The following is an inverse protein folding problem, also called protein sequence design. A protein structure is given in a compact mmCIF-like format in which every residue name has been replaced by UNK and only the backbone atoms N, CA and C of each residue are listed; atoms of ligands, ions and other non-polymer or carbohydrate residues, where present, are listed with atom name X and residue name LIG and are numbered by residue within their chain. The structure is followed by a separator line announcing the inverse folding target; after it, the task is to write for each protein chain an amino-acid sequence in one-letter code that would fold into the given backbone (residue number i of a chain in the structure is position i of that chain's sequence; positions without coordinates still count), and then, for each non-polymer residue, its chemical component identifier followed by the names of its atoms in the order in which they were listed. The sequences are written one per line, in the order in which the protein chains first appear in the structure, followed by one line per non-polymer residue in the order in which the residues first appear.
data_IF_442931179431
#
_entry.id   IF_442931179431
#
_cell.length_a   1.000
_cell.length_b   1.000
_cell.length_c   1.000
_cell.angle_alpha   90.00
_cell.angle_beta   90.00
_cell.angle_gamma   90.00
#
_symmetry.space_group_name_H-M   'P 1'
#
loop_
_entity.id
_entity.type
_entity.pdbx_description
1 polymer ?
#
# COMPACT_ATOMS: atom_id res chain seq x y z
N UNK A 1 -1.53 -25.16 7.58
CA UNK A 1 -0.42 -24.78 8.86
C UNK A 1 -0.54 -26.43 9.47
N UNK A 2 -1.18 -27.55 9.59
CA UNK A 2 -1.44 -28.78 9.92
C UNK A 2 -0.31 -29.54 9.12
N UNK A 3 0.11 -29.31 8.38
CA UNK A 3 1.52 -30.35 7.67
C UNK A 3 2.83 -29.56 7.84
N UNK A 4 2.72 -28.45 8.55
CA UNK A 4 3.81 -27.73 8.68
C UNK A 4 4.34 -26.95 7.71
N UNK A 5 3.30 -26.66 6.57
CA UNK A 5 3.67 -25.77 5.22
C UNK A 5 3.38 -24.67 5.20
N UNK A 6 4.06 -23.23 4.22
CA UNK A 6 3.85 -22.22 4.16
C UNK A 6 3.32 -21.45 2.95
N UNK A 7 2.56 -21.26 3.00
CA UNK A 7 1.89 -20.26 1.89
C UNK A 7 2.38 -18.59 1.64
N UNK A 8 2.60 -18.33 0.56
CA UNK A 8 3.44 -17.06 0.57
C UNK A 8 2.36 -17.07 -0.81
N UNK A 9 2.05 -15.50 -1.26
CA UNK A 9 1.47 -15.13 -2.39
C UNK A 9 0.64 -13.51 -1.98
N UNK A 10 -0.60 -13.49 -2.69
CA UNK A 10 -0.95 -12.23 -2.79
C UNK A 10 -2.54 -12.37 -3.27
N UNK A 11 -3.38 -11.56 -3.10
CA UNK A 11 -4.59 -11.35 -3.60
C UNK A 11 -4.94 -10.06 -4.10
N UNK A 12 -5.11 -10.07 -5.08
CA UNK A 12 -4.93 -8.51 -6.00
C UNK A 12 -6.71 -7.34 -5.40
N UNK A 13 -6.12 -6.52 -5.67
CA UNK A 13 -7.39 -5.62 -5.50
C UNK A 13 -8.80 -5.78 -6.37
N UNK A 14 -8.47 -6.47 -7.48
CA UNK A 14 -9.77 -6.76 -8.53
C UNK A 14 -10.34 -8.05 -8.15
N UNK A 15 -9.77 -9.15 -7.14
CA UNK A 15 -10.37 -10.04 -6.83
C UNK A 15 -11.55 -9.62 -5.80
N UNK A 16 -11.65 -8.34 -5.29
CA UNK A 16 -12.68 -8.01 -4.49
C UNK A 16 -14.35 -8.09 -5.28
N UNK A 17 -14.66 -8.65 -6.34
CA UNK A 17 -15.82 -9.48 -6.34
C UNK A 17 -16.10 -10.64 -6.00
N UNK A 18 -14.97 -11.30 -5.80
CA UNK A 18 -15.39 -12.66 -5.47
C UNK A 18 -15.52 -12.76 -3.59
N UNK A 19 -15.52 -11.80 -2.64
CA UNK A 19 -15.68 -11.42 -1.85
C UNK A 19 -17.20 -11.45 -1.09
N UNK A 20 -17.30 -9.62 -2.00
CA UNK A 20 -18.82 -9.16 -1.58
C UNK A 20 -19.07 -8.99 -3.31
N UNK A 21 -20.35 -9.35 -3.65
CA UNK A 21 -20.92 -9.18 -5.15
C UNK A 21 -21.27 -7.48 -5.26
N UNK A 22 -21.23 -6.78 -4.03
CA UNK A 22 -21.23 -5.54 -4.36
C UNK A 22 -20.43 -4.44 -5.09
N UNK A 23 -18.98 -5.06 -4.85
CA UNK A 23 -17.78 -4.53 -5.17
C UNK A 23 -17.47 -4.69 -7.13
N UNK A 24 -17.81 -3.76 -7.85
CA UNK A 24 -17.13 -3.25 -8.86
C UNK A 24 -15.86 -3.06 -8.98
N UNK A 25 -15.05 -3.68 -10.08
CA UNK A 25 -13.53 -3.18 -10.44
C UNK A 25 -13.56 -3.19 -11.93
N UNK A 26 -12.74 -2.23 -12.17
CA UNK A 26 -12.24 -2.21 -13.53
C UNK A 26 -11.18 -2.96 -13.94
N UNK A 27 -11.34 -3.53 -15.28
CA UNK A 27 -10.01 -3.86 -15.90
C UNK A 27 -9.44 -3.33 -16.27
N UNK A 28 -8.26 -3.80 -15.55
CA UNK A 28 -6.62 -2.55 -15.99
C UNK A 28 -6.14 -3.15 -17.06
N UNK A 29 -5.82 -1.93 -17.71
CA UNK A 29 -5.37 -2.05 -18.94
C UNK A 29 -4.05 -3.01 -19.18
N UNK A 30 -3.49 -3.29 -17.77
CA UNK A 30 -2.16 -3.61 -18.14
C UNK A 30 -2.19 -5.24 -16.84
N UNK A 31 -3.49 -5.88 -17.16
CA UNK A 31 -3.50 -6.75 -15.59
C UNK A 31 -2.98 -7.94 -17.15
N UNK A 32 -1.99 -8.49 -16.52
CA UNK A 32 -1.98 -10.11 -17.36
C UNK A 32 -1.74 -11.08 -15.49
N UNK A 33 -1.97 -10.43 -14.69
CA UNK A 33 -1.83 -10.94 -13.03
C UNK A 33 -2.73 -11.76 -12.67
N UNK A 34 -2.39 -12.71 -12.04
CA UNK A 34 -3.10 -13.42 -11.21
C UNK A 34 -4.21 -12.76 -10.32
N UNK A 35 -5.47 -13.16 -10.06
CA UNK A 35 -6.40 -12.21 -9.01
C UNK A 35 -6.59 -12.83 -7.79
N UNK A 36 -5.62 -14.73 -7.52
CA UNK A 36 -4.99 -14.64 -6.58
C UNK A 36 -3.65 -15.98 -7.02
N UNK A 37 -2.58 -15.77 -6.14
CA UNK A 37 -1.56 -16.25 -6.29
C UNK A 37 -0.67 -16.60 -5.08
N UNK A 38 -0.39 -18.03 -4.86
CA UNK A 38 0.17 -18.35 -3.68
C UNK A 38 1.17 -19.50 -4.05
N UNK A 39 2.27 -19.95 -3.20
CA UNK A 39 3.40 -20.90 -3.48
C UNK A 39 3.44 -21.56 -1.85
N UNK A 40 3.40 -22.65 -2.16
CA UNK A 40 3.60 -23.61 -0.98
C UNK A 40 4.85 -24.00 -0.77
N UNK A 41 5.60 -23.66 0.42
CA UNK A 41 7.12 -24.03 0.88
C UNK A 41 6.97 -24.87 1.89
N UNK A 42 8.05 -25.86 2.26
CA UNK A 42 8.36 -26.66 3.00
C UNK A 42 8.82 -26.14 4.29
N UNK A 43 9.76 -25.19 4.06
CA UNK A 43 10.24 -24.37 4.75
C UNK A 43 10.50 -22.98 4.72
N UNK A 44 10.98 -21.66 5.80
CA UNK A 44 11.45 -20.62 5.36
C UNK A 44 12.69 -20.27 5.84
N UNK A 45 13.38 -19.30 5.67
CA UNK A 45 14.78 -18.77 6.24
C UNK A 45 14.91 -17.31 6.19
N UNK A 46 15.29 -16.84 7.13
CA UNK A 46 15.25 -15.86 7.69
C UNK A 46 16.26 -14.72 7.12
N UNK A 47 16.08 -14.07 6.07
CA UNK A 47 17.36 -12.78 5.44
C UNK A 47 17.22 -11.56 6.26
N UNK A 48 18.17 -10.90 6.38
CA UNK A 48 18.65 -10.02 6.90
C UNK A 48 17.88 -8.32 6.20
N UNK A 49 16.92 -7.89 6.75
CA UNK A 49 16.70 -6.27 5.57
C UNK A 49 18.17 -5.68 5.42
N UNK A 50 17.70 -5.05 4.58
CA UNK A 50 19.25 -4.63 4.07
C UNK A 50 19.34 -2.97 4.60
N UNK A 51 20.52 -3.16 4.78
CA UNK A 51 21.00 -1.54 5.69
C UNK A 51 21.66 -0.56 4.56
N UNK A 52 21.88 -0.80 3.39
CA UNK A 52 22.21 0.14 2.17
C UNK A 52 22.36 -0.90 0.86
N UNK A 53 22.06 0.00 -0.40
CA UNK A 53 21.27 -0.39 -1.67
C UNK A 53 22.44 -0.13 -2.89
N UNK A 54 22.42 -1.19 -3.95
CA UNK A 54 23.00 -0.54 -4.75
C UNK A 54 22.49 0.50 -5.32
N UNK A 55 23.41 1.13 -5.87
CA UNK A 55 22.68 2.06 -7.32
C UNK A 55 21.90 1.31 -8.24
N UNK A 56 20.51 1.98 -7.96
CA UNK A 56 19.94 1.66 -9.39
C UNK A 56 19.18 2.68 -10.39
N UNK A 57 19.04 2.72 -11.35
CA UNK A 57 18.93 3.49 -12.52
C UNK A 57 17.56 4.03 -12.19
N UNK A 58 16.73 4.96 -11.73
CA UNK A 58 15.22 5.23 -11.69
C UNK A 58 14.80 6.04 -12.55
N UNK A 59 13.77 5.61 -13.35
CA UNK A 59 13.19 6.35 -14.33
C UNK A 59 13.10 8.11 -14.33
N UNK A 60 13.80 9.23 -15.37
CA UNK A 60 13.64 9.68 -15.02
C UNK A 60 12.25 10.95 -15.31
N UNK A 61 11.18 9.98 -15.38
CA UNK A 61 9.57 11.05 -15.66
C UNK A 61 9.05 9.22 -15.90
N UNK A 62 7.90 9.56 -15.29
CA UNK A 62 6.85 8.74 -14.91
C UNK A 62 5.71 9.24 -15.42
N UNK A 63 4.98 8.81 -16.12
CA UNK A 63 3.59 8.89 -16.79
C UNK A 63 2.86 8.06 -16.01
N UNK A 64 1.69 9.63 -16.04
CA UNK A 64 0.50 9.13 -15.14
C UNK A 64 -0.95 8.69 -16.76
N UNK A 65 -1.92 7.34 -16.12
CA UNK A 65 -2.31 6.45 -16.74
C UNK A 65 -4.14 7.50 -16.67
N UNK A 66 -3.80 8.49 -15.63
CA UNK A 66 -5.41 9.92 -15.43
C UNK A 66 -4.43 10.83 -16.09
N UNK A 67 -5.61 11.70 -16.48
CA UNK A 67 -5.20 13.26 -17.07
C UNK A 67 -5.63 13.69 -16.36
N UNK A 68 -5.37 14.99 -16.41
CA UNK A 68 -5.68 16.00 -15.19
C UNK A 68 -7.21 16.33 -15.33
N UNK A 69 -7.85 16.46 -16.62
CA UNK A 69 -9.32 16.64 -16.48
C UNK A 69 -10.05 15.37 -16.32
N UNK A 70 -9.98 14.34 -16.19
CA UNK A 70 -10.23 13.27 -15.39
C UNK A 70 -10.23 13.15 -14.22
N UNK A 71 -9.23 13.95 -13.39
CA UNK A 71 -8.89 13.91 -11.99
C UNK A 71 -10.00 15.03 -11.54
N UNK A 72 -9.58 16.06 -12.08
CA UNK A 72 -10.78 17.04 -11.34
C UNK A 72 -11.93 16.57 -11.56
N UNK A 73 -12.49 16.12 -12.59
CA UNK A 73 -14.00 15.66 -12.30
C UNK A 73 -14.26 14.74 -11.42
N UNK A 74 -13.00 13.38 -11.53
CA UNK A 74 -13.64 12.59 -10.20
C UNK A 74 -13.50 13.39 -9.16
N UNK A 75 -12.67 14.55 -8.44
CA UNK A 75 -12.67 15.29 -7.03
C UNK A 75 -13.78 15.26 -6.70
N UNK A 76 -14.65 16.38 -8.14
CA UNK A 76 -15.63 16.94 -7.75
C UNK A 76 -16.72 16.23 -7.45
N UNK A 77 -16.88 15.02 -8.43
CA UNK A 77 -18.01 13.70 -8.35
C UNK A 77 -17.73 13.09 -6.80
N UNK A 78 -16.58 13.03 -5.98
CA UNK A 78 -16.46 12.56 -5.11
C UNK A 78 -16.80 14.06 -3.90
N UNK A 79 -16.51 14.82 -3.55
CA UNK A 79 -16.60 16.05 -2.96
C UNK A 79 -18.41 16.08 -3.20
N UNK A 80 -18.94 16.36 -4.91
CA UNK A 80 -20.76 15.86 -4.52
C UNK A 80 -21.05 14.97 -3.54
N UNK A 81 -20.51 13.30 -3.37
CA UNK A 81 -21.32 12.19 -2.97
C UNK A 81 -20.83 13.08 -1.47
N UNK A 82 -19.89 13.09 -1.02
CA UNK A 82 -19.50 13.56 0.55
C UNK A 82 -20.43 14.51 1.08
N UNK A 83 -20.85 15.81 -0.01
CA UNK A 83 -21.66 16.62 0.33
C UNK A 83 -23.02 16.23 0.55
N UNK A 84 -23.44 15.22 -0.03
CA UNK A 84 -24.99 14.71 -0.45
C UNK A 84 -25.13 13.25 0.81
N UNK A 85 -23.38 13.06 1.98
CA UNK A 85 -23.80 12.17 2.76
C UNK A 85 -23.64 10.54 2.27
N UNK A 86 -23.96 10.48 1.01
CA UNK A 86 -23.46 9.04 0.50
C UNK A 86 -22.71 8.30 0.80
N UNK A 87 -21.59 9.04 1.18
CA UNK A 87 -20.06 8.72 2.11
C UNK A 87 -19.59 9.57 2.72
N UNK A 88 -18.68 9.70 3.30
CA UNK A 88 -17.33 10.26 4.29
C UNK A 88 -16.07 10.13 3.99
N UNK A 89 -15.65 9.33 3.36
CA UNK A 89 -14.13 9.00 2.93
C UNK A 89 -14.18 8.26 0.86
N UNK A 90 -13.32 8.61 0.60
CA UNK A 90 -12.74 8.22 -0.79
C UNK A 90 -11.48 8.29 -0.73
N UNK A 91 -10.89 6.96 -0.81
CA UNK A 91 -9.34 7.03 -1.07
C UNK A 91 -9.04 6.57 -2.98
N UNK A 92 -9.20 8.04 -3.27
CA UNK A 92 -8.79 8.11 -5.16
C UNK A 92 -7.41 7.67 -5.37
N UNK A 93 -6.84 7.08 -6.36
CA UNK A 93 -5.75 6.34 -6.71
C UNK A 93 -5.74 6.44 -8.03
N UNK A 94 -4.20 7.08 -8.38
CA UNK A 94 -3.61 7.35 -9.86
C UNK A 94 -2.39 6.28 -9.98
N UNK A 95 -2.39 5.78 -10.97
CA UNK A 95 -1.56 4.68 -11.44
C UNK A 95 -0.57 5.79 -12.69
N UNK A 96 0.89 5.36 -12.20
CA UNK A 96 1.59 5.99 -12.54
C UNK A 96 2.79 4.74 -13.19
N UNK A 97 3.50 5.21 -14.62
CA UNK A 97 4.08 4.09 -15.54
C UNK A 97 5.85 4.50 -15.75
N UNK A 98 6.04 3.60 -15.96
CA UNK A 98 7.72 4.13 -16.54
C UNK A 98 7.88 2.63 -17.05
N UNK A 99 8.96 2.72 -18.00
CA UNK A 99 10.25 1.34 -18.19
C UNK A 99 11.23 1.94 -17.06
N UNK A 100 11.11 0.15 -16.99
CA UNK A 100 12.38 -0.45 -16.33
C UNK A 100 13.02 -1.40 -16.50
N UNK A 101 14.22 -1.41 -16.15
CA UNK A 101 14.45 -3.00 -16.48
C UNK A 101 14.46 -4.18 -15.55
N UNK A 102 13.64 -4.89 -16.08
CA UNK A 102 13.09 -6.64 -14.72
C UNK A 102 14.18 -7.02 -13.67
N UNK A 103 15.18 -6.76 -14.52
CA UNK A 103 16.35 -7.22 -13.86
C UNK A 103 16.57 -6.50 -12.49
N UNK A 104 16.04 -5.63 -12.44
CA UNK A 104 16.60 -4.54 -11.64
C UNK A 104 15.34 -4.53 -10.54
N UNK A 105 14.56 -5.25 -10.43
CA UNK A 105 13.41 -4.83 -9.57
C UNK A 105 13.82 -5.47 -7.84
N UNK A 106 14.61 -6.32 -7.66
CA UNK A 106 15.03 -6.55 -6.42
C UNK A 106 15.95 -5.61 -5.58
N UNK A 107 16.38 -4.63 -6.94
CA UNK A 107 17.47 -3.58 -6.68
C UNK A 107 16.89 -2.31 -6.08
N UNK A 108 15.70 -2.26 -6.46
CA UNK A 108 14.78 -1.08 -6.40
C UNK A 108 13.78 -1.05 -5.25
N UNK A 109 13.70 -2.60 -5.22
CA UNK A 109 12.79 -2.76 -3.73
C UNK A 109 13.87 -2.89 -2.57
N UNK A 110 14.82 -3.19 -3.13
CA UNK A 110 16.23 -2.57 -1.64
C UNK A 110 16.13 -1.34 -1.39
N UNK A 111 16.65 -0.65 -2.59
CA UNK A 111 16.71 0.61 -2.03
C UNK A 111 15.33 1.40 -1.60
N UNK A 112 13.94 1.00 -1.86
CA UNK A 112 12.83 1.43 -1.41
C UNK A 112 12.51 1.12 -0.13
N UNK A 113 12.75 -0.30 0.52
CA UNK A 113 12.87 -0.38 1.62
C UNK A 113 13.73 0.18 2.69
N UNK A 114 14.95 0.59 1.94
CA UNK A 114 16.10 1.32 3.08
C UNK A 114 15.61 3.49 3.07
N UNK A 115 15.38 3.58 1.91
CA UNK A 115 14.59 4.83 1.60
C UNK A 115 13.47 5.21 2.71
N UNK A 116 12.91 4.41 2.50
CA UNK A 116 11.20 4.66 2.98
C UNK A 116 11.17 4.13 4.54
N UNK A 117 11.86 3.74 5.17
CA UNK A 117 11.81 2.64 6.44
C UNK A 117 10.79 2.35 6.83
N UNK A 118 9.65 1.37 6.09
CA UNK A 118 8.80 1.26 6.58
C UNK A 118 8.37 0.16 6.99
N UNK A 119 7.69 -0.44 7.83
CA UNK A 119 7.20 -1.47 8.91
C UNK A 119 6.91 -2.49 8.44
N UNK A 120 6.58 -2.78 7.22
CA UNK A 120 5.66 -3.78 6.25
C UNK A 120 6.08 -3.90 4.85
N UNK A 121 6.98 -4.79 4.46
CA UNK A 121 7.29 -4.95 3.04
C UNK A 121 7.42 -6.19 2.92
N UNK A 122 7.04 -6.54 1.61
CA UNK A 122 7.03 -7.61 0.75
C UNK A 122 7.69 -7.43 -0.82
N UNK A 123 8.59 -8.41 -1.14
CA UNK A 123 8.92 -8.67 -2.53
C UNK A 123 8.67 -9.85 -3.00
N UNK A 124 7.43 -10.13 -4.17
CA UNK A 124 7.01 -11.45 -4.68
C UNK A 124 7.27 -11.34 -6.16
N UNK A 125 7.55 -12.10 -6.39
CA UNK A 125 8.25 -12.91 -7.83
C UNK A 125 7.91 -13.80 -8.23
N UNK A 126 7.11 -13.50 -9.39
CA UNK A 126 6.86 -15.17 -9.92
C UNK A 126 6.69 -14.30 -11.61
N UNK A 127 6.87 -15.88 -12.12
CA UNK A 127 6.84 -15.05 -13.99
C UNK A 127 7.72 -14.40 -14.47
N UNK A 128 7.12 -13.29 -15.28
CA UNK A 128 7.72 -12.27 -15.58
C UNK A 128 7.07 -10.91 -14.43
N UNK A 129 6.63 -11.22 -13.87
CA UNK A 129 5.72 -10.02 -12.37
C UNK A 129 6.91 -10.22 -11.51
N UNK A 130 6.82 -8.83 -10.99
CA UNK A 130 7.52 -8.74 -9.65
C UNK A 130 6.99 -7.75 -9.04
N UNK A 131 6.33 -8.08 -7.63
CA UNK A 131 5.24 -7.30 -6.28
C UNK A 131 7.14 -6.53 -5.48
N UNK A 132 6.71 -5.33 -5.52
CA UNK A 132 7.22 -4.51 -4.56
C UNK A 132 6.61 -3.65 -3.54
N UNK A 133 6.14 -4.34 -2.53
CA UNK A 133 5.17 -3.60 -1.46
C UNK A 133 5.64 -2.69 -0.64
N UNK A 134 5.98 -1.54 0.02
CA UNK A 134 6.56 -1.11 0.84
C UNK A 134 5.38 -0.34 1.49
N UNK A 135 4.91 -0.65 2.92
CA UNK A 135 3.38 -0.43 3.37
C UNK A 135 3.95 0.10 5.12
N UNK A 136 3.16 0.89 5.18
CA UNK A 136 3.31 1.67 6.91
C UNK A 136 2.78 1.37 7.74
N UNK A 137 1.01 0.29 6.61
CA UNK A 137 0.43 0.15 8.04
C UNK A 137 0.09 -1.65 7.35
N UNK A 138 -0.15 -1.81 8.72
CA UNK A 138 -0.64 -3.50 8.62
C UNK A 138 -2.12 -3.79 8.65
N UNK A 139 -2.68 -3.82 7.36
CA UNK A 139 -4.00 -5.07 6.89
C UNK A 139 -4.37 -5.16 8.21
N UNK A 140 -4.32 -6.72 8.48
CA UNK A 140 -4.27 -8.03 9.64
C UNK A 140 -2.95 -8.49 9.92
N UNK A 141 -3.07 -9.10 10.73
CA UNK A 141 -2.26 -10.45 11.54
C UNK A 141 -3.05 -10.93 12.23
N UNK A 142 -3.10 -12.51 12.19
CA UNK A 142 -3.52 -13.49 12.74
C UNK A 142 -2.36 -14.47 13.75
N UNK A 143 -2.40 -14.46 14.53
CA UNK A 143 -1.36 -14.95 15.43
C UNK A 143 -2.42 -15.96 16.40
N UNK A 144 -2.33 -17.32 16.65
CA UNK A 144 -3.12 -18.10 17.88
C UNK A 144 -4.76 -17.97 18.09
N UNK A 145 -4.87 -17.28 17.07
CA UNK A 145 -6.93 -16.96 16.88
C UNK A 145 -6.86 -15.60 17.61
N UNK A 146 -5.73 -14.68 17.73
CA UNK A 146 -5.76 -13.33 17.79
C UNK A 146 -5.28 -12.53 16.37
N UNK A 147 -6.41 -11.71 16.22
CA UNK A 147 -6.33 -10.74 15.14
C UNK A 147 -6.11 -9.61 15.24
N UNK A 148 -4.88 -9.04 15.08
CA UNK A 148 -4.37 -7.55 15.13
C UNK A 148 -4.29 -7.20 13.85
N UNK A 149 -4.91 -5.77 13.78
CA UNK A 149 -4.65 -4.29 13.04
C UNK A 149 -4.07 -3.19 13.41
N UNK A 150 -3.50 -2.71 12.88
CA UNK A 150 -2.77 -0.67 12.98
C UNK A 150 -3.06 -0.60 11.76
N UNK A 151 -4.26 -0.18 11.83
CA UNK A 151 -4.76 1.31 10.96
C UNK A 151 -4.33 2.86 11.15
N UNK A 152 -4.08 3.24 10.01
CA UNK A 152 -2.81 4.49 10.37
C UNK A 152 -4.55 5.95 9.80
N UNK A 153 -4.40 6.46 10.70
CA UNK A 153 -4.99 7.64 10.33
C UNK A 153 -4.56 8.97 10.95
N UNK A 154 -4.72 9.69 9.97
CA UNK A 154 -4.15 10.90 10.67
C UNK A 154 -2.61 11.03 10.40
N UNK A 155 -2.04 12.28 9.98
CA UNK A 155 -0.59 12.59 9.77
C UNK A 155 -0.22 13.88 9.65
N UNK A 156 0.87 13.97 10.23
CA UNK A 156 2.06 14.87 10.50
C UNK A 156 3.17 14.83 10.38
N UNK A 157 4.17 16.08 9.86
CA UNK A 157 5.36 15.73 9.74
C UNK A 157 5.78 16.22 11.09
N UNK A 158 7.43 15.58 11.18
CA UNK A 158 8.12 15.25 12.57
C UNK A 158 8.76 17.37 13.18
N UNK A 159 8.65 17.67 14.32
CA UNK A 159 9.16 18.78 14.46
C UNK A 159 10.57 18.53 14.33
N UNK A 160 11.49 19.59 14.18
CA UNK A 160 13.15 20.17 13.89
C UNK A 160 13.58 20.10 15.35
N UNK A 161 12.52 20.31 16.15
CA UNK A 161 13.08 20.03 17.77
C UNK A 161 12.06 19.75 18.60
N UNK A 162 12.89 18.75 19.90
CA UNK A 162 11.72 17.81 20.61
C UNK A 162 10.42 19.13 21.19
N UNK A 163 10.78 20.35 21.01
CA UNK A 163 9.17 20.96 21.74
C UNK A 163 8.34 21.46 20.12
N UNK A 164 8.92 21.50 19.26
CA UNK A 164 7.92 21.44 17.83
C UNK A 164 7.07 19.94 17.82
N UNK A 165 7.91 18.91 17.98
CA UNK A 165 7.49 17.53 17.73
C UNK A 165 6.46 17.32 18.88
N UNK A 166 6.47 17.75 19.64
CA UNK A 166 5.76 17.67 21.26
C UNK A 166 4.49 18.78 20.96
N UNK A 167 4.40 19.73 19.91
CA UNK A 167 3.46 20.43 19.69
C UNK A 167 2.85 19.85 18.32
N UNK A 168 3.09 19.49 17.37
CA UNK A 168 2.86 18.38 16.38
C UNK A 168 1.94 17.01 16.81
N UNK A 169 2.06 16.56 17.56
CA UNK A 169 1.90 15.48 18.49
C UNK A 169 0.53 15.84 19.05
N UNK A 170 0.79 17.13 19.50
CA UNK A 170 -0.84 17.65 20.47
C UNK A 170 -1.42 18.03 19.31
N UNK A 171 -1.75 18.83 18.72
CA UNK A 171 -2.11 18.98 17.09
C UNK A 171 -2.94 18.13 16.94
N UNK A 172 -1.84 16.86 16.49
CA UNK A 172 -2.49 15.73 16.17
C UNK A 172 -3.58 14.59 16.22
N UNK A 173 -3.27 15.14 17.85
CA UNK A 173 -4.22 14.50 18.94
C UNK A 173 -5.70 15.49 19.00
N UNK A 174 -5.54 16.81 18.58
CA UNK A 174 -6.59 17.34 18.86
C UNK A 174 -7.24 18.17 17.57
N UNK A 175 -7.00 17.62 16.33
CA UNK A 175 -7.65 18.23 15.31
C UNK A 175 -8.88 17.31 15.21
N UNK A 176 -10.04 17.43 14.94
CA UNK A 176 -11.34 17.51 14.36
C UNK A 176 -11.56 16.37 13.63
N UNK A 177 -10.72 16.20 12.58
CA UNK A 177 -10.71 15.65 11.57
C UNK A 177 -10.10 14.25 11.70
N UNK A 178 -8.93 14.13 12.57
CA UNK A 178 -8.11 13.43 12.85
C UNK A 178 -8.82 12.35 13.90
N UNK A 179 -9.60 13.04 14.75
CA UNK A 179 -9.99 13.10 15.99
C UNK A 179 -11.39 11.98 15.38
N UNK A 180 -11.99 12.41 14.55
CA UNK A 180 -13.52 11.91 13.75
C UNK A 180 -13.20 10.43 12.72
N UNK A 181 -12.04 10.76 12.24
CA UNK A 181 -11.21 9.49 11.70
C UNK A 181 -10.81 8.13 12.67
N UNK A 182 -10.02 8.56 13.61
CA UNK A 182 -9.43 7.71 14.41
C UNK A 182 -11.25 7.00 14.92
N UNK A 183 -11.89 7.76 15.19
CA UNK A 183 -13.39 7.22 15.46
C UNK A 183 -13.87 5.95 15.40
N UNK A 184 -13.84 6.27 13.79
CA UNK A 184 -14.39 5.03 12.60
C UNK A 184 -13.43 3.91 12.84
N UNK A 185 -12.09 3.84 13.45
CA UNK A 185 -11.65 2.85 13.76
C UNK A 185 -11.99 2.05 14.82
#
# INVERSE_FOLDING_TARGET
QEKGYYAVGYVSYEAAPAFEEKFQVHSAPLQKEYLLYFTIHNKTEQAAIPLTYEEVEMPAAWQGLTSEQEYQKAIETIHHHIRQGDTYQVNYTVQLCAELNPEDSLAIYNRLVVEQNAAYNAYVEHDETAILSISPELFFEEHRGELTTRPMKGTTNRGLTLEQDREQAAWLAQDAKNRAENMMI
#
